data_IF_939438820442
#
_entry.id   IF_939438820442
#
_cell.length_a   1.000
_cell.length_b   1.000
_cell.length_c   1.000
_cell.angle_alpha   90.00
_cell.angle_beta   90.00
_cell.angle_gamma   90.00
#
_symmetry.space_group_name_H-M   'P 1'
#
loop_
_entity.id
_entity.type
_entity.pdbx_description
1 polymer ?
#
# COMPACT_ATOMS: atom_id res chain seq x y z
N UNK A 1 -9.20 -10.02 9.96
CA UNK A 1 -7.86 -9.09 9.35
C UNK A 1 -8.10 -7.74 9.18
N UNK A 2 -7.47 -6.35 9.41
CA UNK A 2 -7.24 -5.08 9.19
C UNK A 2 -6.51 -4.68 8.09
N UNK A 3 -7.83 -4.28 6.84
CA UNK A 3 -7.43 -4.07 5.71
C UNK A 3 -6.65 -2.80 5.73
N UNK A 4 -5.25 -3.05 4.91
CA UNK A 4 -4.42 -1.98 4.77
C UNK A 4 -4.08 -1.34 3.12
N UNK A 5 -4.06 0.05 2.81
CA UNK A 5 -4.22 0.18 1.29
C UNK A 5 -2.68 0.87 0.78
N UNK A 6 -1.84 0.73 0.20
CA UNK A 6 -0.73 1.18 0.06
C UNK A 6 -0.80 1.55 -1.90
N UNK A 7 -0.54 2.84 -2.22
CA UNK A 7 -0.33 2.96 -3.14
C UNK A 7 1.02 3.40 -3.25
N UNK A 8 2.13 2.62 -4.72
CA UNK A 8 3.13 2.63 -5.12
C UNK A 8 3.70 2.63 -6.27
N UNK A 9 5.08 3.06 -7.26
CA UNK A 9 5.52 2.70 -8.26
C UNK A 9 6.56 1.80 -8.01
N UNK A 10 7.63 1.39 -8.72
CA UNK A 10 8.93 1.12 -9.07
C UNK A 10 9.67 1.50 -7.87
N UNK A 11 9.80 2.89 -7.85
CA UNK A 11 10.61 3.54 -7.04
C UNK A 11 10.70 3.88 -5.76
N UNK A 12 8.96 3.22 -5.06
CA UNK A 12 8.56 3.81 -4.03
C UNK A 12 8.68 2.08 -3.32
N UNK A 13 8.43 1.26 -4.13
CA UNK A 13 8.09 -0.11 -4.14
C UNK A 13 9.27 -0.38 -2.43
N UNK A 14 10.19 -0.34 -2.32
CA UNK A 14 11.20 -0.54 -1.45
C UNK A 14 10.67 0.02 0.35
N UNK A 15 10.35 1.64 0.04
CA UNK A 15 9.67 2.54 0.90
C UNK A 15 8.60 1.79 1.44
N UNK A 16 7.82 1.64 0.52
CA UNK A 16 6.76 0.53 1.02
C UNK A 16 6.42 -0.08 1.72
N UNK A 17 7.61 -1.27 0.91
CA UNK A 17 8.34 -2.65 2.57
C UNK A 17 8.52 -2.18 3.15
N UNK A 18 8.83 -1.27 3.88
CA UNK A 18 9.74 -0.68 5.07
C UNK A 18 8.56 0.39 6.29
N UNK A 19 7.62 0.71 5.09
CA UNK A 19 6.68 1.11 6.26
C UNK A 19 5.74 -0.11 6.44
N UNK A 20 5.49 -1.06 5.47
CA UNK A 20 4.79 -2.55 6.11
C UNK A 20 5.54 -2.93 7.23
N UNK A 21 7.26 -3.09 7.03
CA UNK A 21 7.87 -3.64 8.10
C UNK A 21 7.58 -3.12 9.29
N UNK A 22 7.57 -2.02 9.30
CA UNK A 22 7.37 -1.57 10.89
C UNK A 22 5.72 -1.46 11.00
N UNK A 23 4.58 -2.01 10.45
CA UNK A 23 3.28 -2.51 11.01
C UNK A 23 3.22 -3.35 11.80
N UNK A 24 4.24 -4.96 10.70
CA UNK A 24 3.84 -6.08 11.39
C UNK A 24 5.29 -6.28 12.41
N UNK A 25 6.37 -5.19 12.84
CA UNK A 25 6.81 -5.46 13.76
C UNK A 25 6.28 -4.85 14.50
N UNK A 26 5.55 -3.84 15.22
CA UNK A 26 4.53 -2.89 15.94
C UNK A 26 3.08 -3.92 16.60
N UNK A 27 2.53 -4.97 15.79
CA UNK A 27 1.28 -5.48 16.12
C UNK A 27 1.47 -6.94 15.87
N UNK A 28 0.52 -7.26 16.98
CA UNK A 28 0.41 -8.64 16.43
C UNK A 28 -0.95 -9.10 15.55
N UNK A 29 -1.59 -8.55 15.09
CA UNK A 29 -2.94 -8.27 14.02
C UNK A 29 -2.77 -8.87 13.04
N UNK A 30 -3.74 -9.37 12.38
CA UNK A 30 -3.46 -10.12 11.18
C UNK A 30 -4.07 -9.11 9.66
N UNK A 31 -3.04 -9.07 9.06
CA UNK A 31 -2.94 -7.57 8.03
C UNK A 31 -3.91 -8.16 6.45
N UNK A 32 -4.68 -7.47 6.11
CA UNK A 32 -4.69 -7.71 4.27
C UNK A 32 -4.55 -6.26 3.45
N UNK A 33 -3.21 -6.93 3.09
CA UNK A 33 -2.04 -5.58 2.77
C UNK A 33 -2.76 -5.36 0.95
N UNK A 34 -3.10 -4.40 0.44
CA UNK A 34 -3.43 -3.98 -0.42
C UNK A 34 -2.45 -3.13 -1.32
N UNK A 35 -1.64 -3.53 -1.92
CA UNK A 35 -0.55 -2.58 -2.98
C UNK A 35 -1.20 -2.08 -4.19
N UNK A 36 -1.92 -0.66 -4.55
CA UNK A 36 -2.25 -0.63 -5.69
C UNK A 36 -0.65 -0.41 -5.96
N UNK A 37 -0.62 -1.05 -7.25
CA UNK A 37 0.89 -0.13 -8.33
C UNK A 37 0.47 0.11 -9.55
N UNK A 38 1.98 0.47 -10.26
CA UNK A 38 1.87 1.26 -11.44
C UNK A 38 3.59 0.15 -11.71
N UNK A 39 3.59 0.27 -12.96
CA UNK A 39 5.09 -0.40 -13.28
C UNK A 39 6.07 -1.06 -12.64
N UNK A 40 5.37 -1.71 -11.93
CA UNK A 40 6.06 -2.92 -11.04
C UNK A 40 6.39 -3.86 -11.75
N UNK A 41 7.47 -4.78 -12.13
CA UNK A 41 7.29 -6.25 -13.08
C UNK A 41 7.09 -7.12 -12.24
N UNK A 42 6.84 -8.78 -12.99
CA UNK A 42 6.21 -9.62 -11.98
C UNK A 42 7.09 -10.08 -11.03
N UNK A 43 8.45 -10.24 -11.34
CA UNK A 43 9.46 -10.71 -10.30
C UNK A 43 9.34 -10.01 -9.63
N UNK A 44 9.60 -8.99 -9.33
CA UNK A 44 9.78 -7.67 -8.07
C UNK A 44 8.64 -8.53 -7.06
N UNK A 45 7.32 -8.28 -7.99
CA UNK A 45 5.76 -8.39 -6.82
C UNK A 45 6.11 -10.19 -6.67
N UNK A 46 6.66 -11.30 -7.24
CA UNK A 46 6.71 -11.93 -6.59
C UNK A 46 8.10 -12.47 -5.00
N UNK A 47 8.81 -11.54 -5.43
CA UNK A 47 9.57 -11.45 -4.37
C UNK A 47 9.09 -11.01 -3.23
N UNK A 48 8.57 -9.91 -3.63
CA UNK A 48 6.95 -9.37 -2.34
C UNK A 48 6.42 -10.69 -1.47
N UNK A 49 5.30 -10.87 -2.32
CA UNK A 49 4.86 -12.12 -2.43
C UNK A 49 5.37 -13.50 -1.32
N UNK A 50 6.35 -13.52 -1.68
CA UNK A 50 7.50 -15.00 -0.73
C UNK A 50 8.17 -14.08 0.46
N UNK A 51 8.47 -12.84 0.27
CA UNK A 51 9.29 -11.92 1.49
C UNK A 51 8.37 -12.17 2.78
N UNK A 52 6.53 -11.95 2.54
CA UNK A 52 6.10 -11.90 3.62
C UNK A 52 5.21 -12.92 3.60
N UNK A 53 5.44 -13.90 2.60
CA UNK A 53 4.78 -15.11 3.09
C UNK A 53 4.60 -15.92 4.48
N UNK A 54 5.43 -15.60 5.39
CA UNK A 54 4.84 -16.28 6.32
C UNK A 54 5.23 -15.18 8.01
N UNK A 55 4.79 -14.06 7.52
CA UNK A 55 4.17 -13.03 8.34
C UNK A 55 2.90 -13.16 9.03
N UNK A 56 2.57 -11.93 9.28
CA UNK A 56 0.91 -11.57 9.94
C UNK A 56 0.46 -10.46 8.85
N UNK A 57 0.69 -10.70 7.22
CA UNK A 57 0.75 -9.51 6.62
C UNK A 57 0.34 -10.80 5.06
N UNK A 58 -0.87 -10.59 4.69
CA UNK A 58 -1.26 -11.48 3.28
C UNK A 58 -1.04 -10.13 2.02
N UNK A 59 -0.24 -9.80 1.44
CA UNK A 59 -0.02 -9.44 0.12
C UNK A 59 -0.77 -9.54 -0.82
N UNK A 60 -1.51 -8.59 -1.64
CA UNK A 60 -2.88 -8.24 -2.69
C UNK A 60 -1.85 -7.11 -3.63
N UNK A 61 -1.83 -7.22 -4.78
CA UNK A 61 -0.88 -6.42 -5.75
C UNK A 61 -2.40 -5.98 -6.72
N UNK A 62 -2.65 -4.94 -6.80
CA UNK A 62 -3.60 -4.50 -7.37
C UNK A 62 -3.33 -3.37 -8.51
N UNK A 63 -2.66 -3.83 -9.94
CA UNK A 63 -2.43 -2.84 -10.87
C UNK A 63 -3.95 -1.71 -10.60
N UNK A 64 -3.65 -0.84 -11.36
CA UNK A 64 -4.19 0.85 -11.56
C UNK A 64 -3.44 0.63 -12.67
N UNK A 65 -4.31 1.50 -14.07
CA UNK A 65 -4.06 2.57 -14.97
C UNK A 65 -3.98 3.97 -14.60
N UNK A 66 -2.47 3.94 -14.72
CA UNK A 66 -1.94 5.55 -14.41
C UNK A 66 -2.77 6.56 -14.82
N UNK A 67 -2.94 6.44 -16.47
CA UNK A 67 -3.09 6.98 -17.40
C UNK A 67 -4.73 7.57 -17.35
N UNK A 68 -5.62 7.21 -16.39
CA UNK A 68 -6.60 7.89 -15.58
C UNK A 68 -6.21 9.27 -14.85
N UNK A 69 -5.43 9.09 -14.49
CA UNK A 69 -4.77 10.59 -13.56
C UNK A 69 -4.18 11.02 -14.75
N UNK A 70 -3.80 11.35 -16.25
CA UNK A 70 -2.55 12.13 -17.18
C UNK A 70 -3.25 13.41 -16.71
N UNK A 71 -4.29 13.89 -16.63
CA UNK A 71 -4.90 15.13 -16.71
C UNK A 71 -5.36 15.74 -15.60
N UNK A 72 -4.51 15.51 -14.97
CA UNK A 72 -4.64 15.87 -12.64
C UNK A 72 -3.01 16.46 -12.99
N UNK A 73 -3.12 17.66 -12.49
CA UNK A 73 -2.32 18.70 -12.17
C UNK A 73 -1.45 18.01 -11.00
N UNK A 74 -0.42 18.37 -10.60
CA UNK A 74 0.26 18.17 -9.87
C UNK A 74 1.02 19.13 -9.30
N UNK A 75 1.29 20.15 -8.56
CA UNK A 75 2.08 21.15 -8.82
C UNK A 75 3.29 21.37 -7.85
N UNK A 76 3.60 20.05 -6.62
CA UNK A 76 4.59 19.46 -6.30
C UNK A 76 5.15 18.49 -7.15
N UNK A 77 6.24 18.79 -7.44
CA UNK A 77 7.18 17.72 -8.16
C UNK A 77 7.91 16.13 -7.49
N UNK A 78 7.39 16.46 -6.20
CA UNK A 78 7.97 15.33 -5.57
C UNK A 78 6.46 14.20 -5.47
N UNK A 79 5.71 14.80 -5.59
CA UNK A 79 4.64 13.59 -5.98
C UNK A 79 4.43 13.26 -7.26
N UNK A 80 4.16 11.92 -7.46
CA UNK A 80 4.09 11.46 -8.94
C UNK A 80 2.35 11.49 -8.98
N UNK A 81 1.85 10.99 -10.67
CA UNK A 81 0.50 10.77 -10.90
C UNK A 81 -0.34 9.46 -9.92
N UNK A 82 0.77 8.66 -9.66
CA UNK A 82 0.64 7.37 -8.39
C UNK A 82 -0.10 8.14 -7.11
N UNK A 83 -0.02 9.33 -6.49
CA UNK A 83 -0.24 9.20 -5.57
C UNK A 83 -2.09 9.46 -5.31
N UNK A 84 -2.81 10.14 -7.11
CA UNK A 84 -4.23 10.02 -6.89
C UNK A 84 -4.93 8.63 -7.07
N UNK A 85 -4.06 7.69 -7.04
CA UNK A 85 -4.86 6.52 -7.34
C UNK A 85 -5.40 6.11 -5.85
N UNK A 86 -4.98 6.90 -4.95
CA UNK A 86 -5.63 6.38 -3.40
C UNK A 86 -7.11 7.02 -3.45
N UNK A 87 -7.21 7.89 -4.42
CA UNK A 87 -8.78 8.35 -4.49
C UNK A 87 -9.61 6.90 -5.04
N UNK A 88 -9.12 6.20 -5.91
CA UNK A 88 -9.72 5.61 -6.48
C UNK A 88 -10.00 3.91 -5.75
N UNK A 89 -9.36 4.02 -4.37
CA UNK A 89 -9.32 2.75 -3.74
C UNK A 89 -10.63 1.97 -3.29
N UNK A 90 -11.22 2.85 -3.56
CA UNK A 90 -13.62 2.58 -3.26
C UNK A 90 -13.60 1.97 -4.61
N UNK A 91 -13.08 1.68 -5.39
CA UNK A 91 -13.55 1.36 -6.81
C UNK A 91 -12.72 0.39 -6.96
N UNK A 92 -11.69 0.31 -6.30
CA UNK A 92 -10.58 -1.30 -6.64
C UNK A 92 -10.72 -2.33 -5.85
N UNK A 93 -10.97 -1.67 -4.21
CA UNK A 93 -10.80 -2.82 -3.18
C UNK A 93 -12.17 -2.85 -2.39
N UNK A 94 -13.10 -3.84 -2.37
CA UNK A 94 -13.92 -3.90 -1.76
C UNK A 94 -14.10 -4.60 -0.62
N UNK A 95 -14.10 -3.74 0.09
CA UNK A 95 -13.72 -3.58 1.73
C UNK A 95 -14.48 -2.34 2.65
N UNK A 96 -15.45 -2.85 3.10
CA UNK A 96 -16.43 -1.39 3.82
C UNK A 96 -15.42 -0.44 4.90
N UNK A 97 -14.24 -0.56 5.69
CA UNK A 97 -13.29 0.17 6.17
C UNK A 97 -11.87 -0.04 5.63
N UNK A 98 -10.68 0.53 5.10
CA UNK A 98 -9.62 0.33 5.10
C UNK A 98 -8.68 1.57 5.85
N UNK A 99 -7.73 1.37 6.14
CA UNK A 99 -6.14 2.29 6.61
C UNK A 99 -5.23 2.39 5.29
N UNK A 100 -5.46 3.34 5.00
CA UNK A 100 -4.61 3.84 3.68
C UNK A 100 -3.34 4.52 4.49
N UNK A 101 -2.04 3.97 3.97
CA UNK A 101 -0.54 4.27 4.39
C UNK A 101 0.03 4.60 2.96
N UNK A 102 0.71 6.22 3.54
CA UNK A 102 1.28 6.63 2.73
C UNK A 102 2.80 5.89 2.62
N UNK A 103 3.69 5.45 1.57
CA UNK A 103 4.84 4.55 1.46
C UNK A 103 6.10 5.64 2.14
N UNK A 104 6.37 6.52 2.89
CA UNK A 104 7.30 7.37 3.59
C UNK A 104 7.16 7.83 5.08
N UNK A 105 6.25 6.58 5.60
CA UNK A 105 6.08 7.18 7.08
C UNK A 105 6.89 5.26 7.80
N UNK A 106 6.56 5.77 9.23
CA UNK A 106 7.21 5.01 9.58
C UNK A 106 6.49 4.59 10.97
N UNK A 107 5.30 3.48 11.08
CA UNK A 107 4.44 3.26 12.44
C UNK A 107 4.94 2.50 13.07
N UNK A 108 4.71 3.31 14.55
CA UNK A 108 5.65 2.72 15.32
C UNK A 108 4.50 2.74 17.03
N UNK A 109 3.61 2.13 16.16
CA UNK A 109 2.36 1.73 17.36
C UNK A 109 1.23 0.72 17.12
N UNK A 110 0.83 0.03 17.86
CA UNK A 110 -0.16 -1.12 17.09
C UNK A 110 -1.18 -0.58 16.51
N UNK A 111 -1.81 -0.10 14.86
CA UNK A 111 -2.82 -0.26 14.06
C UNK A 111 -4.55 -0.26 14.27
N UNK A 112 -4.04 -1.56 15.36
CA UNK A 112 -5.77 -2.32 15.84
C UNK A 112 -6.04 -1.30 16.67
N UNK A 113 -5.18 -0.07 17.25
CA UNK A 113 -6.06 0.77 18.12
C UNK A 113 -6.61 1.79 17.40
N UNK A 114 -5.91 2.15 16.22
CA UNK A 114 -6.08 3.22 15.22
C UNK A 114 -8.07 2.42 14.48
N UNK A 115 -8.23 0.89 14.23
CA UNK A 115 -9.08 0.36 13.63
C UNK A 115 -10.25 0.35 14.29
N UNK A 116 -9.77 0.13 15.77
CA UNK A 116 -11.04 -0.06 16.49
C UNK A 116 -11.40 1.58 17.28
N UNK A 117 -10.76 2.40 16.59
CA UNK A 117 -11.39 3.76 17.36
C UNK A 117 -12.86 4.53 17.13
#
# INVERSE_FOLDING_TARGET
MIPIAFVTDQNYLNHTLVTLSSVISNSKAQFNVYILFTNINFEARQKCLKKFENTNAHLKFIEFDADRFKNYIIHNKKLSLTTYAKFDIPNLISEEKIIYLDSDIIVVSDLSTLWHS
#
